data_IF_360146013420
#
_entry.id   IF_360146013420
#
_cell.length_a   1.000
_cell.length_b   1.000
_cell.length_c   1.000
_cell.angle_alpha   90.00
_cell.angle_beta   90.00
_cell.angle_gamma   90.00
#
_symmetry.space_group_name_H-M   'P 1'
#
loop_
_entity.id
_entity.type
_entity.pdbx_description
1 polymer ?
#
# COMPACT_ATOMS: atom_id res chain seq x y z
N UNK A 1 -5.05 4.45 -18.70
CA UNK A 1 -3.76 4.74 -19.26
C UNK A 1 -3.84 5.45 -20.52
N UNK A 2 -3.13 6.49 -20.15
CA UNK A 2 -3.39 7.26 -21.98
C UNK A 2 -1.95 6.83 -22.49
N UNK A 3 -1.48 7.00 -23.51
CA UNK A 3 -0.53 7.02 -24.56
C UNK A 3 -0.14 8.13 -25.01
N UNK A 4 0.85 9.15 -24.15
CA UNK A 4 1.25 10.34 -24.57
C UNK A 4 2.34 10.61 -25.58
N UNK A 5 1.97 11.08 -26.64
CA UNK A 5 3.35 11.73 -27.66
C UNK A 5 4.27 12.21 -26.99
N UNK A 6 5.47 12.36 -26.60
CA UNK A 6 6.02 13.41 -26.07
C UNK A 6 7.31 13.72 -26.73
N UNK A 7 7.51 14.74 -27.40
CA UNK A 7 9.15 14.94 -27.62
C UNK A 7 9.83 16.20 -27.03
N UNK A 8 10.82 16.17 -26.77
CA UNK A 8 11.75 16.87 -26.03
C UNK A 8 12.89 17.50 -27.15
N UNK A 9 13.07 18.57 -26.97
CA UNK A 9 14.42 18.76 -27.51
C UNK A 9 15.71 18.66 -27.17
N UNK A 10 16.60 18.63 -26.89
CA UNK A 10 18.06 18.25 -26.27
C UNK A 10 19.19 18.39 -27.59
N UNK A 11 19.78 19.51 -26.98
CA UNK A 11 21.27 20.04 -27.95
C UNK A 11 20.83 20.51 -29.50
N UNK A 12 19.49 21.12 -29.40
CA UNK A 12 18.84 21.67 -31.20
C UNK A 12 18.85 20.70 -31.98
N UNK A 13 18.19 19.34 -31.12
CA UNK A 13 17.28 18.20 -31.61
C UNK A 13 16.52 17.84 -30.99
N UNK A 14 15.24 17.62 -31.86
CA UNK A 14 14.14 17.19 -31.50
C UNK A 14 13.90 15.38 -31.19
N UNK A 15 13.59 14.47 -30.26
CA UNK A 15 14.03 13.20 -30.06
C UNK A 15 12.50 13.26 -28.86
N UNK A 16 11.81 12.23 -29.47
CA UNK A 16 10.90 11.12 -28.47
C UNK A 16 10.97 10.82 -27.29
N UNK A 17 10.23 10.82 -26.74
CA UNK A 17 10.37 11.02 -25.09
C UNK A 17 9.13 9.47 -24.71
N UNK A 18 9.92 8.44 -24.42
CA UNK A 18 8.81 7.04 -24.66
C UNK A 18 9.04 6.58 -23.31
N UNK A 19 8.12 6.76 -22.37
CA UNK A 19 7.43 6.16 -21.31
C UNK A 19 7.08 4.69 -21.37
N UNK A 20 7.89 3.67 -21.70
CA UNK A 20 7.13 2.21 -21.23
C UNK A 20 6.37 1.70 -20.46
N UNK A 21 5.22 1.69 -20.63
CA UNK A 21 3.99 0.88 -20.29
C UNK A 21 4.53 -0.52 -20.17
N UNK A 22 5.57 -0.62 -19.18
CA UNK A 22 5.98 -1.94 -18.96
C UNK A 22 5.22 -2.40 -17.65
N UNK A 23 4.00 -3.37 -17.76
CA UNK A 23 3.93 -4.14 -17.57
C UNK A 23 5.11 -5.06 -17.32
N UNK A 24 5.79 -5.33 -16.12
CA UNK A 24 7.03 -6.06 -15.89
C UNK A 24 5.76 -7.23 -15.36
N UNK A 25 5.79 -8.27 -15.95
CA UNK A 25 5.01 -9.67 -14.92
C UNK A 25 5.96 -10.42 -14.50
N UNK A 26 6.36 -9.56 -14.20
CA UNK A 26 7.70 -10.04 -12.51
C UNK A 26 6.92 -10.82 -11.32
N UNK A 27 6.53 -11.99 -11.54
CA UNK A 27 6.50 -12.78 -9.86
C UNK A 27 6.97 -11.95 -8.28
N UNK A 28 6.95 -10.78 -8.03
CA UNK A 28 6.82 -10.71 -6.98
C UNK A 28 6.08 -9.79 -5.88
N UNK A 29 5.19 -10.37 -5.56
CA UNK A 29 4.27 -9.62 -5.02
C UNK A 29 4.14 -9.22 -3.36
N UNK A 30 4.66 -8.07 -3.40
CA UNK A 30 5.03 -6.96 -2.38
C UNK A 30 4.55 -5.38 -2.64
N UNK A 31 4.67 -5.16 -3.62
CA UNK A 31 5.06 -4.08 -4.31
C UNK A 31 3.07 -3.30 -4.93
N UNK A 32 2.62 -3.13 -4.06
CA UNK A 32 1.19 -2.34 -5.05
C UNK A 32 1.27 -0.88 -5.75
N UNK A 33 2.47 -0.48 -5.98
CA UNK A 33 3.57 0.50 -6.75
C UNK A 33 3.22 -0.61 -8.46
N UNK A 34 2.94 -1.56 -8.52
CA UNK A 34 3.15 -2.02 -9.60
C UNK A 34 2.27 -1.94 -10.76
N UNK A 35 0.85 -1.76 -10.45
CA UNK A 35 0.27 -0.91 -10.96
C UNK A 35 0.27 0.27 -12.24
N UNK A 36 1.49 1.06 -11.71
CA UNK A 36 1.67 2.21 -11.94
C UNK A 36 2.24 1.77 -12.99
N UNK A 37 2.49 2.66 -14.51
CA UNK A 37 3.45 2.24 -15.34
C UNK A 37 5.05 2.36 -15.40
N UNK A 38 5.81 2.15 -16.00
CA UNK A 38 7.54 2.34 -15.38
C UNK A 38 7.28 3.94 -15.72
N UNK A 39 7.39 5.14 -14.18
CA UNK A 39 7.75 6.76 -14.65
C UNK A 39 6.66 7.41 -15.16
N UNK A 40 5.27 6.80 -15.55
CA UNK A 40 4.50 7.81 -15.51
C UNK A 40 3.12 7.43 -14.60
N UNK A 41 2.45 7.90 -13.92
CA UNK A 41 1.18 8.16 -13.32
C UNK A 41 0.67 9.51 -13.38
N UNK A 42 -1.04 9.17 -12.81
CA UNK A 42 -1.55 10.46 -12.85
C UNK A 42 -2.13 10.46 -11.29
N UNK A 43 -2.17 11.82 -10.89
CA UNK A 43 -2.91 11.48 -9.38
C UNK A 43 -4.13 13.01 -9.84
N UNK A 44 -5.33 12.38 -8.97
CA UNK A 44 -6.55 13.26 -8.82
C UNK A 44 -6.37 14.81 -8.10
N UNK A 45 -6.27 15.86 -8.76
CA UNK A 45 -6.40 17.06 -8.09
C UNK A 45 -6.91 17.48 -6.65
N UNK A 46 -7.99 16.98 -6.90
CA UNK A 46 -8.92 16.99 -5.50
C UNK A 46 -9.77 16.00 -5.29
N UNK A 47 -9.68 15.62 -4.43
CA UNK A 47 -10.50 14.39 -3.77
C UNK A 47 -11.86 14.73 -2.96
N UNK A 48 -11.58 16.29 -2.47
CA UNK A 48 -12.73 16.98 -2.14
C UNK A 48 -13.02 18.55 -2.02
N UNK A 49 -14.14 19.16 -2.34
CA UNK A 49 -14.13 20.43 -2.84
C UNK A 49 -13.13 21.17 -1.34
N UNK A 50 -12.99 21.18 -0.31
CA UNK A 50 -12.60 21.57 0.70
C UNK A 50 -11.06 20.94 1.33
N UNK A 51 -11.00 19.99 0.62
CA UNK A 51 -9.40 19.21 1.27
C UNK A 51 -8.41 19.49 0.39
N UNK A 52 -7.06 19.49 0.69
CA UNK A 52 -6.19 19.97 0.59
C UNK A 52 -5.61 19.50 -0.76
N UNK A 53 -4.65 20.02 -1.45
CA UNK A 53 -4.40 19.22 -2.42
C UNK A 53 -3.59 18.03 -2.18
N UNK A 54 -3.95 16.78 -3.01
CA UNK A 54 -3.45 15.48 -2.87
C UNK A 54 -2.35 15.28 -2.77
N UNK A 55 -1.06 15.88 -3.40
CA UNK A 55 0.13 15.56 -3.58
C UNK A 55 0.97 16.82 -2.35
N UNK A 56 0.17 17.74 -2.01
CA UNK A 56 0.56 18.48 -0.39
C UNK A 56 0.10 17.67 0.65
N UNK A 57 -0.44 17.04 0.67
CA UNK A 57 -1.13 16.57 2.01
C UNK A 57 -0.12 14.88 1.83
N UNK A 58 0.28 14.22 0.62
CA UNK A 58 0.91 12.76 1.14
C UNK A 58 2.18 12.86 0.60
N UNK A 59 2.84 13.93 0.10
CA UNK A 59 4.20 14.19 -0.41
C UNK A 59 5.42 15.32 -0.09
N UNK A 60 5.73 15.21 0.15
CA UNK A 60 6.93 15.95 0.94
C UNK A 60 7.95 16.88 -0.54
N UNK A 61 7.62 18.66 -0.79
CA UNK A 61 8.52 18.86 -1.78
C UNK A 61 9.80 19.07 -1.46
N UNK A 62 10.76 18.51 -2.16
CA UNK A 62 12.38 18.75 -2.17
C UNK A 62 12.76 19.97 -2.60
N UNK A 63 12.56 20.32 -4.10
CA UNK A 63 12.75 21.57 -4.95
C UNK A 63 11.75 21.84 -5.74
N UNK A 64 11.77 22.84 -6.05
CA UNK A 64 10.54 23.48 -7.27
C UNK A 64 9.49 24.07 -6.40
N UNK A 65 8.05 23.77 -7.46
CA UNK A 65 7.17 24.13 -6.56
C UNK A 65 5.40 23.08 -7.31
N UNK A 66 4.75 22.94 -6.44
CA UNK A 66 4.01 22.25 -6.41
C UNK A 66 3.22 22.41 -7.93
N UNK A 67 2.01 21.51 -8.65
CA UNK A 67 1.93 21.62 -9.95
C UNK A 67 1.10 22.66 -9.80
N UNK A 68 0.50 23.69 -10.43
CA UNK A 68 -0.56 24.71 -10.28
C UNK A 68 -1.42 25.28 -11.58
N UNK A 69 -0.15 24.57 -13.05
CA UNK A 69 -1.33 24.05 -14.06
C UNK A 69 -1.55 22.78 -14.57
N UNK A 70 -3.00 22.12 -15.49
CA UNK A 70 -2.73 21.40 -15.73
C UNK A 70 -1.81 20.55 -16.67
N UNK A 71 -0.96 21.68 -17.04
CA UNK A 71 0.32 21.39 -17.87
C UNK A 71 1.50 20.60 -16.89
N UNK A 72 1.70 21.36 -15.75
CA UNK A 72 2.85 21.07 -14.91
C UNK A 72 2.72 19.53 -14.58
N UNK A 73 4.28 19.08 -14.35
CA UNK A 73 4.51 17.71 -14.14
C UNK A 73 5.41 18.37 -13.05
N UNK A 74 5.43 16.66 -12.27
CA UNK A 74 6.50 16.71 -11.35
C UNK A 74 7.25 15.32 -11.09
N UNK A 75 8.45 15.04 -10.63
CA UNK A 75 9.16 14.11 -10.37
C UNK A 75 8.76 13.38 -9.29
N UNK A 76 8.20 12.09 -8.31
CA UNK A 76 8.46 11.46 -7.68
C UNK A 76 9.92 10.60 -7.21
N UNK A 77 10.41 11.13 -6.42
CA UNK A 77 11.47 10.13 -5.58
C UNK A 77 10.93 9.06 -4.96
N UNK A 78 12.03 8.54 -4.70
CA UNK A 78 11.74 7.12 -3.48
C UNK A 78 11.69 8.04 -2.24
N UNK A 79 12.19 7.30 -0.75
CA UNK A 79 12.15 7.76 0.55
C UNK A 79 13.87 8.13 0.62
N UNK A 80 14.99 7.86 -0.49
CA UNK A 80 15.79 8.28 -0.35
C UNK A 80 16.67 9.05 -1.62
N UNK A 81 15.95 9.57 -2.09
CA UNK A 81 15.83 10.53 -3.18
C UNK A 81 16.49 10.08 -4.54
N UNK A 82 15.91 8.86 -4.80
CA UNK A 82 16.05 7.56 -6.21
C UNK A 82 15.31 7.38 -6.67
N UNK A 83 15.86 7.54 -8.14
CA UNK A 83 14.76 7.26 -9.33
C UNK A 83 15.82 6.16 -9.98
N UNK A 84 14.98 5.74 -11.00
CA UNK A 84 14.97 4.88 -11.94
C UNK A 84 16.35 5.09 -13.01
N UNK A 85 16.64 4.91 -13.25
CA UNK A 85 17.80 5.51 -14.02
C UNK A 85 16.99 5.66 -15.94
N UNK A 86 16.70 4.46 -16.06
CA UNK A 86 15.27 4.49 -16.96
C UNK A 86 14.74 5.24 -17.52
N UNK A 87 14.26 6.11 -16.35
CA UNK A 87 13.05 7.20 -16.49
C UNK A 87 13.68 8.54 -16.66
N UNK A 88 15.10 8.65 -15.99
CA UNK A 88 15.88 9.85 -16.68
C UNK A 88 16.53 9.64 -18.20
N UNK A 89 16.93 8.52 -18.48
CA UNK A 89 17.15 8.13 -20.08
C UNK A 89 15.60 8.67 -20.94
N UNK A 90 14.98 8.09 -20.12
CA UNK A 90 13.88 8.21 -21.40
C UNK A 90 13.36 10.13 -21.25
N UNK A 91 13.52 10.46 -20.39
CA UNK A 91 13.90 11.76 -20.62
C UNK A 91 14.65 12.28 -21.15
N UNK A 92 15.83 11.73 -21.54
CA UNK A 92 16.61 12.52 -22.49
C UNK A 92 17.65 13.18 -21.49
N UNK A 93 17.88 12.59 -20.01
CA UNK A 93 19.10 12.72 -19.48
C UNK A 93 20.58 11.42 -19.49
N UNK A 94 21.92 12.35 -19.98
CA UNK A 94 22.80 11.85 -20.33
C UNK A 94 23.67 10.96 -18.74
N UNK A 95 22.71 9.76 -18.50
CA UNK A 95 22.76 9.70 -17.00
C UNK A 95 23.92 8.16 -16.74
N UNK A 96 24.63 7.94 -18.02
CA UNK A 96 25.43 6.30 -18.08
C UNK A 96 26.58 6.10 -16.95
N UNK A 97 27.05 7.25 -16.56
CA UNK A 97 28.64 8.01 -15.69
C UNK A 97 28.21 8.49 -14.87
N UNK A 98 26.72 8.85 -14.27
CA UNK A 98 26.56 10.48 -13.25
C UNK A 98 25.91 8.78 -12.31
N UNK A 99 26.17 9.24 -10.79
CA UNK A 99 26.02 8.79 -9.68
C UNK A 99 24.60 10.09 -9.18
N UNK A 100 24.79 10.81 -9.36
CA UNK A 100 24.14 12.20 -8.58
C UNK A 100 23.87 13.32 -9.82
N UNK A 101 22.21 13.74 -9.85
CA UNK A 101 21.68 14.78 -10.76
C UNK A 101 21.20 15.80 -9.86
N UNK A 102 21.41 16.79 -10.32
CA UNK A 102 21.01 18.04 -9.32
C UNK A 102 19.40 18.11 -9.28
N UNK A 103 18.87 18.45 -8.23
CA UNK A 103 17.64 18.74 -8.91
C UNK A 103 17.00 20.13 -9.77
N UNK A 104 18.45 21.19 -9.75
CA UNK A 104 18.03 22.30 -10.95
C UNK A 104 18.28 21.84 -12.31
N UNK A 105 18.67 21.14 -12.08
CA UNK A 105 18.98 20.18 -13.92
C UNK A 105 17.82 19.74 -14.11
N UNK A 106 16.87 18.77 -13.75
CA UNK A 106 15.87 18.29 -13.58
C UNK A 106 14.75 19.56 -13.91
N UNK A 107 14.36 20.68 -12.30
CA UNK A 107 13.62 21.17 -12.74
C UNK A 107 13.44 22.34 -13.69
N UNK A 108 12.24 22.64 -14.52
CA UNK A 108 12.13 23.58 -15.93
C UNK A 108 12.25 23.04 -16.97
N UNK A 109 12.79 21.16 -17.17
CA UNK A 109 13.11 20.36 -18.70
C UNK A 109 11.33 20.75 -18.81
N UNK A 110 11.07 20.79 -20.31
CA UNK A 110 10.13 21.03 -20.87
C UNK A 110 10.08 19.83 -21.89
N UNK A 111 8.57 19.48 -22.23
CA UNK A 111 8.54 18.47 -23.52
C UNK A 111 6.96 18.82 -23.99
N UNK A 112 7.17 18.25 -25.31
CA UNK A 112 5.65 18.83 -26.31
C UNK A 112 5.27 17.62 -26.12
N UNK A 113 4.18 18.04 -26.04
CA UNK A 113 3.08 17.20 -26.12
C UNK A 113 1.83 16.97 -27.55
N UNK A 114 2.23 16.12 -28.14
CA UNK A 114 1.77 16.24 -29.58
C UNK A 114 0.02 15.66 -29.72
N UNK A 115 -0.85 15.99 -30.56
CA UNK A 115 -1.93 15.35 -30.93
C UNK A 115 -1.55 14.60 -31.68
N UNK A 116 -2.57 12.78 -31.65
CA UNK A 116 -2.70 12.22 -32.62
C UNK A 116 -2.49 12.70 -34.27
N UNK A 117 -3.12 13.73 -34.88
CA UNK A 117 -3.48 13.93 -36.06
C UNK A 117 -1.89 14.69 -36.41
N UNK A 118 -0.93 15.28 -35.48
CA UNK A 118 0.74 15.51 -36.09
C UNK A 118 1.44 14.25 -35.72
N UNK A 119 1.13 13.32 -35.04
CA UNK A 119 2.24 12.13 -34.72
C UNK A 119 2.04 11.26 -35.82
N UNK A 120 0.08 10.83 -36.31
CA UNK A 120 0.17 10.07 -37.45
C UNK A 120 -0.28 10.63 -38.53
N UNK A 121 0.22 10.15 -39.74
CA UNK A 121 0.15 10.61 -40.99
C UNK A 121 -0.47 9.23 -41.91
N UNK A 122 -1.43 9.98 -42.20
CA UNK A 122 -2.27 8.89 -43.63
C UNK A 122 -1.66 8.55 -44.78
N UNK A 123 -1.47 7.26 -44.99
CA UNK A 123 -0.92 7.13 -46.44
C UNK A 123 -1.86 6.94 -47.35
N UNK A 124 -1.38 6.89 -48.53
CA UNK A 124 -2.48 6.93 -49.90
C UNK A 124 -3.41 5.60 -50.03
N UNK A 125 -2.60 4.82 -49.08
CA UNK A 125 -3.58 3.16 -48.97
C UNK A 125 -4.43 3.51 -47.92
N UNK A 126 -4.71 4.86 -47.03
CA UNK A 126 -5.98 4.79 -45.85
C UNK A 126 -5.10 4.32 -44.47
N UNK A 127 -3.83 3.55 -45.13
CA UNK A 127 -3.12 3.18 -43.22
C UNK A 127 -2.60 4.58 -42.54
N UNK A 128 -2.41 4.08 -41.39
CA UNK A 128 -1.74 5.34 -40.10
C UNK A 128 -0.26 5.23 -40.21
N UNK A 129 0.38 5.65 -40.54
CA UNK A 129 2.15 5.71 -39.72
C UNK A 129 2.82 6.61 -38.98
N UNK A 130 3.47 6.62 -37.85
CA UNK A 130 3.87 7.49 -37.03
C UNK A 130 5.06 8.17 -38.19
N UNK A 131 4.69 9.44 -37.63
CA UNK A 131 5.58 10.34 -38.41
C UNK A 131 6.85 10.55 -37.54
N UNK A 132 8.28 10.56 -38.60
CA UNK A 132 9.26 10.66 -37.77
C UNK A 132 9.90 12.37 -38.20
N UNK A 133 9.28 12.93 -38.26
CA UNK A 133 9.42 14.27 -38.62
C UNK A 133 9.53 15.26 -36.81
N UNK A 134 10.14 15.12 -36.08
CA UNK A 134 9.89 15.55 -34.63
C UNK A 134 10.23 17.12 -34.69
N UNK A 135 10.73 17.57 -35.62
CA UNK A 135 11.20 19.12 -35.42
C UNK A 135 9.60 19.86 -36.32
N UNK A 136 9.05 19.36 -36.97
CA UNK A 136 7.87 20.14 -37.53
C UNK A 136 7.01 19.61 -36.47
N UNK A 137 6.65 18.48 -35.41
CA UNK A 137 5.76 18.11 -34.39
C UNK A 137 5.97 19.16 -33.16
N UNK A 138 7.31 19.31 -32.88
CA UNK A 138 7.57 19.56 -31.98
C UNK A 138 7.25 21.70 -31.73
N UNK A 139 7.35 22.11 -33.18
CA UNK A 139 7.18 23.54 -33.56
C UNK A 139 5.61 23.96 -33.98
N UNK A 140 4.95 22.59 -33.63
CA UNK A 140 3.80 22.93 -34.31
C UNK A 140 2.44 23.50 -33.17
N UNK A 141 1.75 24.62 -34.03
CA UNK A 141 0.53 25.29 -32.67
C UNK A 141 0.00 24.72 -31.89
N UNK A 142 -0.39 23.67 -32.57
CA UNK A 142 -1.08 22.85 -31.58
C UNK A 142 -0.86 21.45 -30.73
N UNK A 143 0.66 21.83 -30.19
CA UNK A 143 1.63 20.55 -29.70
C UNK A 143 1.72 21.82 -27.85
N UNK A 144 1.39 21.35 -26.99
CA UNK A 144 1.42 21.60 -25.45
C UNK A 144 2.20 21.65 -24.66
N UNK A 145 3.04 22.39 -24.15
CA UNK A 145 4.19 22.62 -23.47
C UNK A 145 3.55 22.14 -22.30
N UNK A 146 4.40 20.69 -21.70
CA UNK A 146 4.60 20.30 -19.98
C UNK A 146 6.05 20.54 -19.79
N UNK A 147 5.89 20.75 -18.48
CA UNK A 147 7.44 21.68 -18.31
C UNK A 147 7.28 20.44 -16.51
N UNK A 148 8.50 20.15 -15.96
CA UNK A 148 8.56 19.44 -14.47
C UNK A 148 8.33 20.50 -13.72
N UNK A 149 7.93 20.67 -12.99
CA UNK A 149 7.94 22.51 -11.68
C UNK A 149 8.71 21.95 -10.55
N UNK A 150 8.35 20.84 -10.01
CA UNK A 150 8.60 20.63 -8.94
C UNK A 150 9.33 18.56 -8.74
N UNK A 151 9.89 18.39 -7.56
CA UNK A 151 10.24 17.32 -7.20
C UNK A 151 10.00 17.40 -6.23
N UNK A 152 9.28 16.16 -5.76
CA UNK A 152 8.40 15.00 -4.50
C UNK A 152 8.79 14.03 -4.34
N UNK A 153 8.89 13.88 -2.89
CA UNK A 153 9.07 12.69 -2.03
C UNK A 153 8.22 12.26 -0.98
N UNK A 154 8.14 10.91 -1.29
CA UNK A 154 6.51 10.43 -0.47
C UNK A 154 7.50 11.23 0.99
N UNK A 155 5.99 11.44 2.04
CA UNK A 155 6.64 12.21 3.58
C UNK A 155 7.06 10.42 3.76
N UNK A 156 8.29 10.40 5.13
CA UNK A 156 8.49 9.65 5.60
C UNK A 156 7.25 9.25 6.79
N UNK A 157 6.76 9.90 7.00
CA UNK A 157 5.98 9.43 7.95
C UNK A 157 4.33 8.82 7.29
N UNK A 158 4.45 8.57 6.18
CA UNK A 158 3.53 7.64 5.35
C UNK A 158 4.35 6.43 5.17
N UNK A 159 4.07 5.49 5.00
CA UNK A 159 4.68 4.56 5.11
C UNK A 159 3.53 3.73 3.52
N UNK A 160 2.88 4.11 3.00
CA UNK A 160 1.97 3.96 1.50
C UNK A 160 2.31 4.79 0.68
N UNK A 161 3.16 4.17 -0.22
CA UNK A 161 3.21 4.76 -1.71
C UNK A 161 1.99 4.70 -2.44
N UNK A 162 1.40 5.66 -2.78
CA UNK A 162 0.31 5.71 -3.50
C UNK A 162 0.40 5.81 -4.74
N UNK A 163 1.56 6.40 -5.31
CA UNK A 163 2.41 6.40 -6.83
C UNK A 163 3.55 5.50 -6.37
N UNK A 164 3.55 5.37 -7.76
CA UNK A 164 5.32 4.85 -8.59
C UNK A 164 6.19 5.69 -8.95
N UNK A 165 7.26 5.89 -8.47
CA UNK A 165 8.34 6.67 -8.80
C UNK A 165 8.37 7.23 -10.35
N UNK A 166 8.67 8.53 -10.57
CA UNK A 166 8.43 8.74 -11.78
C UNK A 166 7.86 10.35 -11.91
N UNK A 167 7.76 10.41 -13.64
CA UNK A 167 6.85 11.58 -13.64
C UNK A 167 5.17 11.44 -13.42
N UNK A 168 5.09 12.09 -12.57
CA UNK A 168 3.75 12.48 -12.24
C UNK A 168 2.86 13.58 -12.89
N UNK A 169 1.44 13.65 -13.34
CA UNK A 169 0.53 14.31 -13.70
C UNK A 169 -0.25 14.21 -13.19
N UNK A 170 -1.31 15.55 -13.51
CA UNK A 170 -2.81 15.46 -13.10
C UNK A 170 -3.78 14.47 -13.96
N UNK A 171 -4.70 14.43 -13.10
CA UNK A 171 -6.40 14.03 -13.83
C UNK A 171 -6.70 14.67 -14.99
N UNK A 172 -6.82 15.88 -14.83
CA UNK A 172 -6.96 17.02 -16.03
C UNK A 172 -6.38 16.71 -17.13
N UNK A 173 -4.89 16.82 -17.24
CA UNK A 173 -4.07 16.47 -18.40
C UNK A 173 -4.54 15.41 -19.40
N UNK A 174 -4.82 13.88 -17.82
CA UNK A 174 -5.53 12.96 -18.98
C UNK A 174 -6.60 13.07 -19.70
N UNK A 175 -7.63 13.88 -18.96
CA UNK A 175 -8.89 14.23 -19.80
C UNK A 175 -8.47 14.89 -20.62
N UNK A 176 -7.31 15.97 -21.10
CA UNK A 176 -7.80 16.83 -21.79
C UNK A 176 -6.39 15.85 -22.88
N UNK A 177 -5.92 15.04 -22.82
CA UNK A 177 -5.16 14.12 -24.11
C UNK A 177 -6.82 13.29 -24.28
N UNK A 178 -7.53 12.79 -23.96
CA UNK A 178 -8.43 11.70 -23.87
C UNK A 178 -9.57 12.54 -24.97
N UNK A 179 -9.77 13.72 -24.71
CA UNK A 179 -10.71 14.31 -25.47
C UNK A 179 -10.09 14.87 -26.63
N UNK A 180 -8.73 15.20 -27.10
CA UNK A 180 -7.84 15.52 -28.36
C UNK A 180 -7.89 14.31 -28.90
N UNK A 181 -7.44 12.96 -28.17
CA UNK A 181 -7.52 11.97 -29.09
C UNK A 181 -8.87 11.63 -29.85
N UNK A 182 -10.04 11.16 -29.12
CA UNK A 182 -11.53 11.22 -29.44
C UNK A 182 -11.72 11.84 -30.77
N UNK A 183 -11.07 13.00 -30.99
CA UNK A 183 -11.63 14.04 -32.63
C UNK A 183 -10.66 13.85 -33.47
N UNK A 184 -9.71 12.77 -32.74
CA UNK A 184 -7.97 12.61 -34.34
C UNK A 184 -9.21 11.55 -35.43
N UNK A 185 -8.45 12.47 -36.21
CA UNK A 185 -8.53 11.24 -37.64
C UNK A 185 -8.30 9.71 -37.14
N UNK A 186 -7.40 9.46 -36.50
CA UNK A 186 -7.49 7.92 -36.64
C UNK A 186 -7.60 7.30 -36.21
N UNK A 187 -8.27 8.02 -34.73
CA UNK A 187 -9.69 7.23 -33.55
C UNK A 187 -10.98 7.24 -34.18
N UNK A 188 -11.46 8.16 -35.36
CA UNK A 188 -12.44 8.07 -36.21
C UNK A 188 -12.30 6.79 -36.83
N UNK A 189 -11.29 6.94 -37.85
CA UNK A 189 -10.94 5.66 -38.40
C UNK A 189 -11.16 4.36 -38.41
N UNK A 190 -10.38 4.31 -37.04
CA UNK A 190 -10.26 2.66 -36.47
C UNK A 190 -11.90 2.88 -35.70
N UNK A 191 -12.53 3.27 -35.32
CA UNK A 191 -14.42 3.48 -34.63
C UNK A 191 -15.02 2.77 -36.25
N UNK A 192 -14.82 3.65 -37.03
CA UNK A 192 -15.24 3.19 -38.22
C UNK A 192 -15.22 1.81 -38.98
N UNK A 193 -13.97 1.14 -38.42
CA UNK A 193 -12.92 0.32 -39.52
C UNK A 193 -13.28 -1.14 -38.58
N UNK A 194 -13.70 -2.20 -39.44
CA UNK A 194 -13.11 -3.41 -38.66
C UNK A 194 -12.24 -4.03 -38.52
N UNK A 195 -10.84 -3.43 -39.58
CA UNK A 195 -9.48 -3.54 -39.79
C UNK A 195 -8.39 -3.06 -39.09
N UNK A 196 -7.65 -3.00 -38.67
CA UNK A 196 -6.55 -2.59 -38.36
C UNK A 196 -5.98 -1.04 -39.31
N UNK A 197 -6.24 0.07 -38.63
CA UNK A 197 -5.83 1.55 -39.40
C UNK A 197 -4.48 1.52 -39.65
N UNK A 198 -3.63 0.42 -39.43
CA UNK A 198 -2.11 0.45 -39.00
C UNK A 198 -2.34 -0.75 -40.17
N UNK A 199 -2.50 -1.96 -40.00
CA UNK A 199 -2.07 -2.75 -40.68
C UNK A 199 -3.02 -3.33 -41.98
N UNK A 200 -4.40 -3.03 -41.88
CA UNK A 200 -5.31 -3.76 -42.40
C UNK A 200 -5.70 -5.05 -42.25
N UNK A 201 -5.25 -5.62 -41.44
CA UNK A 201 -5.93 -6.78 -40.54
C UNK A 201 -6.74 -6.76 -39.91
N UNK A 202 -7.97 -8.05 -40.39
CA UNK A 202 -9.35 -7.89 -39.84
C UNK A 202 -8.86 -8.00 -38.22
N UNK A 203 -9.66 -7.15 -37.70
CA UNK A 203 -9.55 -6.69 -35.79
C UNK A 203 -10.85 -7.67 -35.39
N UNK A 204 -10.85 -8.62 -34.00
CA UNK A 204 -11.73 -9.28 -33.59
C UNK A 204 -12.65 -7.59 -32.78
N UNK A 205 -13.49 -7.88 -31.96
CA UNK A 205 -14.54 -6.28 -31.02
C UNK A 205 -13.13 -6.63 -29.92
N UNK A 206 -12.48 -7.36 -29.32
CA UNK A 206 -11.31 -7.33 -28.24
C UNK A 206 -10.40 -6.34 -28.95
N UNK A 207 -9.79 -7.13 -29.84
CA UNK A 207 -8.50 -6.26 -30.44
C UNK A 207 -8.82 -4.86 -31.12
N UNK A 208 -10.29 -4.29 -31.35
CA UNK A 208 -10.31 -3.13 -32.16
C UNK A 208 -10.67 -2.63 -31.03
N UNK A 209 -11.40 -2.34 -29.71
CA UNK A 209 -11.38 -1.76 -28.84
C UNK A 209 -9.65 -1.62 -28.19
N UNK A 210 -9.06 -2.49 -28.40
CA UNK A 210 -7.75 -2.52 -27.08
C UNK A 210 -6.89 -0.90 -28.30
N UNK A 211 -7.27 -1.43 -29.44
CA UNK A 211 -6.15 0.11 -30.50
C UNK A 211 -7.18 0.70 -30.03
N UNK A 212 -8.45 1.13 -30.21
CA UNK A 212 -9.11 2.00 -30.16
C UNK A 212 -8.51 2.91 -28.59
N UNK A 213 -8.37 2.39 -27.52
CA UNK A 213 -8.08 2.65 -26.26
C UNK A 213 -6.55 3.05 -26.32
N UNK A 214 -5.36 1.99 -27.11
CA UNK A 214 -4.49 2.67 -26.99
C UNK A 214 -3.90 3.90 -27.75
N UNK A 215 -4.79 4.38 -28.91
CA UNK A 215 -4.95 5.70 -29.36
C UNK A 215 -5.76 6.64 -28.47
N UNK A 216 -5.91 6.19 -27.11
CA UNK A 216 -6.63 7.28 -26.34
C UNK A 216 -7.98 7.95 -26.85
N UNK A 217 -8.84 6.54 -27.98
CA UNK A 217 -9.98 7.12 -27.93
C UNK A 217 -11.41 6.19 -27.44
N UNK A 218 -10.90 6.01 -26.06
CA UNK A 218 -11.78 5.04 -25.14
C UNK A 218 -11.35 5.99 -23.92
N UNK A 219 -12.91 6.75 -23.48
CA UNK A 219 -13.21 7.64 -22.45
C UNK A 219 -13.74 6.75 -20.79
N UNK A 220 -13.95 5.31 -21.34
CA UNK A 220 -13.79 4.58 -20.16
C UNK A 220 -12.86 4.51 -19.12
N UNK A 221 -12.95 4.32 -18.06
CA UNK A 221 -11.69 4.19 -17.20
C UNK A 221 -11.80 3.04 -16.90
N UNK A 222 -9.93 3.01 -17.16
CA UNK A 222 -9.20 1.57 -17.32
C UNK A 222 -9.91 0.76 -15.60
N UNK A 223 -9.41 1.91 -14.51
CA UNK A 223 -9.69 1.70 -13.04
C UNK A 223 -9.93 2.82 -12.61
N UNK A 224 -10.74 2.48 -11.23
CA UNK A 224 -11.53 3.30 -10.63
C UNK A 224 -10.74 3.23 -9.12
N UNK A 225 -10.11 4.71 -8.59
CA UNK A 225 -9.68 4.34 -7.25
C UNK A 225 -10.37 5.11 -6.33
N UNK A 226 -11.09 4.86 -5.30
CA UNK A 226 -11.77 5.41 -4.41
C UNK A 226 -10.94 5.30 -3.09
N UNK A 227 -11.22 6.88 -2.32
CA UNK A 227 -10.07 6.86 -1.60
C UNK A 227 -11.42 7.39 -0.01
N UNK A 228 -12.04 6.08 0.64
CA UNK A 228 -12.59 6.26 1.98
C UNK A 228 -12.04 7.23 2.90
N UNK A 229 -12.48 7.92 3.42
CA UNK A 229 -12.32 8.85 4.88
C UNK A 229 -11.67 8.21 5.91
N UNK A 230 -12.52 7.03 6.48
CA UNK A 230 -12.25 5.92 7.16
C UNK A 230 -12.57 4.46 7.21
N UNK A 231 -12.17 4.08 8.03
CA UNK A 231 -12.25 2.54 7.71
C UNK A 231 -14.00 2.09 7.96
N UNK A 232 -15.38 2.75 8.27
CA UNK A 232 -16.62 2.41 8.37
C UNK A 232 -17.22 3.09 6.87
N UNK A 233 -16.26 4.06 6.69
CA UNK A 233 -16.94 4.48 4.90
C UNK A 233 -16.57 3.30 3.99
N UNK A 234 -14.92 2.71 4.29
CA UNK A 234 -14.70 2.01 3.46
C UNK A 234 -14.91 0.32 3.86
N UNK A 235 -16.09 -0.13 4.64
CA UNK A 235 -16.45 -1.24 4.94
C UNK A 235 -17.95 -0.90 4.55
N UNK A 236 -18.49 0.00 4.40
CA UNK A 236 -19.69 0.65 3.69
C UNK A 236 -20.11 0.48 2.17
N UNK A 237 -18.69 1.04 1.50
CA UNK A 237 -18.27 0.77 -0.42
C UNK A 237 -18.29 -0.73 -0.34
N UNK A 238 -17.66 -1.14 0.86
CA UNK A 238 -17.39 -2.94 -0.09
C UNK A 238 -18.74 -3.81 -0.09
N UNK A 239 -19.34 -3.24 1.15
CA UNK A 239 -21.15 -4.18 1.35
C UNK A 239 -21.65 -3.61 0.51
N UNK A 240 -21.44 -2.22 -0.36
CA UNK A 240 -22.53 -2.07 -1.74
C UNK A 240 -22.34 -2.82 -2.32
N UNK A 241 -20.79 -2.64 -2.91
CA UNK A 241 -20.18 -3.60 -4.34
C UNK A 241 -20.49 -4.92 -3.84
N UNK A 242 -20.80 -5.84 -2.83
CA UNK A 242 -20.59 -7.66 -2.78
C UNK A 242 -22.33 -7.19 -3.24
N UNK A 243 -22.75 -6.14 -2.19
CA UNK A 243 -24.46 -6.56 -2.47
C UNK A 243 -25.10 -6.51 -3.92
N UNK A 244 -24.06 -4.99 -4.68
CA UNK A 244 -24.23 -5.23 -6.01
C UNK A 244 -23.87 -6.45 -7.19
N UNK A 245 -23.17 -7.00 -6.71
CA UNK A 245 -22.59 -8.30 -7.36
C UNK A 245 -23.17 -9.61 -7.27
N UNK A 246 -23.93 -9.31 -5.83
CA UNK A 246 -24.54 -10.78 -5.54
C UNK A 246 -25.84 -11.12 -6.51
N UNK A 247 -25.40 -12.36 -6.96
CA UNK A 247 -26.90 -13.12 -8.60
C UNK A 247 -26.14 -12.38 -9.51
N UNK A 248 -25.24 -11.71 -9.73
CA UNK A 248 -24.66 -11.50 -11.46
C UNK A 248 -23.71 -12.50 -11.66
N UNK A 249 -23.88 -12.70 -13.04
CA UNK A 249 -22.49 -13.17 -13.58
C UNK A 249 -21.17 -13.31 -13.36
N UNK A 250 -20.39 -13.90 -13.93
CA UNK A 250 -19.05 -13.03 -13.52
C UNK A 250 -18.64 -12.20 -14.38
N UNK A 251 -19.11 -12.49 -15.87
CA UNK A 251 -18.63 -11.08 -16.53
C UNK A 251 -19.75 -9.64 -16.10
N UNK A 252 -20.25 -9.72 -15.53
CA UNK A 252 -21.20 -8.44 -15.00
C UNK A 252 -20.75 -7.99 -13.39
N UNK A 253 -19.93 -8.79 -12.63
CA UNK A 253 -19.72 -8.52 -11.55
C UNK A 253 -18.40 -7.12 -11.63
N UNK A 254 -18.83 -6.50 -10.66
CA UNK A 254 -17.39 -5.43 -10.47
C UNK A 254 -16.03 -6.14 -9.23
N UNK A 255 -15.13 -6.17 -10.59
CA UNK A 255 -13.86 -6.50 -9.77
C UNK A 255 -13.02 -5.36 -8.68
N UNK A 256 -12.94 -5.77 -7.61
CA UNK A 256 -12.40 -4.52 -6.74
C UNK A 256 -11.39 -5.24 -5.80
N UNK A 257 -10.40 -4.31 -5.61
CA UNK A 257 -9.35 -5.11 -4.54
C UNK A 257 -9.39 -3.95 -3.32
N UNK A 258 -9.62 -4.58 -2.00
CA UNK A 258 -9.27 -3.75 -0.91
C UNK A 258 -7.67 -3.89 -0.68
N UNK A 259 -7.47 -2.96 -0.71
CA UNK A 259 -6.22 -2.80 -0.20
C UNK A 259 -5.78 -2.48 1.21
N UNK A 260 -6.60 -1.76 2.45
CA UNK A 260 -6.04 -1.53 3.59
C UNK A 260 -7.04 -2.88 3.98
N UNK A 261 -7.45 -3.94 3.30
CA UNK A 261 -8.02 -4.95 3.95
C UNK A 261 -7.01 -6.29 3.89
N UNK A 262 -6.18 -6.12 2.30
CA UNK A 262 -5.28 -6.93 2.18
C UNK A 262 -3.88 -6.46 3.21
N UNK A 263 -3.36 -5.32 3.50
CA UNK A 263 -2.66 -5.01 4.68
C UNK A 263 -2.81 -5.51 5.97
N UNK A 264 -4.29 -5.25 6.23
CA UNK A 264 -4.39 -5.54 7.54
C UNK A 264 -4.77 -7.23 7.40
N UNK A 265 -4.95 -7.62 6.58
CA UNK A 265 -4.95 -9.25 6.79
C UNK A 265 -3.28 -9.76 6.69
N UNK A 266 -2.21 -9.29 6.18
CA UNK A 266 -0.90 -9.70 6.18
C UNK A 266 -0.06 -9.52 7.62
N UNK A 267 -0.74 -8.29 8.12
CA UNK A 267 -0.79 -7.80 9.69
C UNK A 267 -1.13 -8.84 10.63
N UNK A 268 -2.12 -8.98 10.61
CA UNK A 268 -2.84 -9.95 11.21
C UNK A 268 -2.37 -11.58 11.19
N UNK A 269 -2.02 -12.23 10.27
CA UNK A 269 -1.30 -13.11 9.96
C UNK A 269 0.05 -13.33 10.71
N UNK A 270 0.43 -11.76 10.49
CA UNK A 270 2.01 -11.98 11.26
C UNK A 270 2.24 -11.50 12.85
N UNK A 271 1.01 -11.37 13.09
CA UNK A 271 0.54 -10.96 14.78
C UNK A 271 0.03 -11.97 14.94
N UNK A 272 -0.78 -12.94 14.46
CA UNK A 272 -1.09 -14.22 15.02
C UNK A 272 0.41 -15.31 15.34
N UNK A 273 1.31 -14.99 14.06
CA UNK A 273 2.25 -15.58 14.27
C UNK A 273 3.39 -15.35 15.84
N UNK A 274 3.34 -14.18 15.40
CA UNK A 274 4.14 -13.41 17.30
C UNK A 274 2.91 -14.14 18.32
N UNK A 275 1.99 -14.34 18.39
CA UNK A 275 1.25 -14.27 19.70
C UNK A 275 0.99 -15.93 19.62
N UNK A 276 1.62 -16.51 18.74
CA UNK A 276 1.55 -18.30 18.70
C UNK A 276 2.83 -18.87 19.83
N UNK A 277 3.91 -17.87 19.52
CA UNK A 277 4.95 -18.58 19.82
C UNK A 277 5.12 -17.59 20.90
N UNK A 278 4.32 -16.49 21.55
CA UNK A 278 4.37 -16.29 22.92
C UNK A 278 4.00 -17.00 23.74
N UNK A 279 2.69 -17.49 23.38
CA UNK A 279 1.95 -18.61 23.70
C UNK A 279 2.81 -19.63 24.06
N UNK A 280 3.28 -20.45 23.39
CA UNK A 280 4.09 -21.70 23.20
C UNK A 280 5.76 -21.35 24.57
N UNK A 281 6.14 -20.04 24.66
CA UNK A 281 6.97 -19.56 26.00
C UNK A 281 6.55 -19.54 26.83
N UNK A 282 4.96 -18.86 26.84
CA UNK A 282 4.66 -18.21 28.44
C UNK A 282 3.49 -20.31 28.89
N UNK A 283 3.18 -20.97 27.80
CA UNK A 283 3.26 -22.72 28.27
C UNK A 283 4.25 -23.64 28.90
N UNK A 284 5.55 -23.02 28.16
CA UNK A 284 7.02 -23.98 28.14
C UNK A 284 7.36 -22.80 29.83
N UNK A 285 7.11 -21.84 30.40
CA UNK A 285 7.38 -21.17 31.51
C UNK A 285 6.73 -22.07 32.83
N UNK A 286 5.40 -22.11 32.32
CA UNK A 286 3.89 -22.46 33.07
C UNK A 286 4.32 -24.25 33.62
N UNK A 287 4.72 -25.05 32.59
CA UNK A 287 5.92 -26.25 32.95
C UNK A 287 6.60 -25.88 33.72
N UNK A 288 7.75 -25.46 33.57
CA UNK A 288 8.59 -25.38 34.17
C UNK A 288 8.75 -24.82 36.29
N UNK A 289 7.86 -23.75 35.97
CA UNK A 289 6.97 -23.67 37.02
C UNK A 289 6.57 -24.33 37.61
N UNK A 290 5.36 -25.25 37.04
CA UNK A 290 4.74 -26.27 38.00
C UNK A 290 5.46 -27.43 38.21
N UNK A 291 7.17 -27.91 37.88
CA UNK A 291 7.78 -28.67 38.03
C UNK A 291 8.24 -28.29 39.23
N UNK A 292 8.88 -26.27 39.80
CA UNK A 292 9.29 -26.28 40.45
C UNK A 292 8.56 -25.59 42.18
N UNK A 293 7.31 -25.38 41.70
CA UNK A 293 6.62 -26.01 42.48
C UNK A 293 6.46 -27.64 43.68
N UNK A 294 5.83 -28.21 42.38
CA UNK A 294 6.41 -30.39 42.93
C UNK A 294 7.08 -29.91 43.73
N UNK A 295 8.04 -30.03 42.98
CA UNK A 295 9.68 -30.28 43.68
C UNK A 295 9.94 -29.15 45.46
N UNK A 296 9.40 -28.02 45.56
CA UNK A 296 9.14 -27.06 46.90
C UNK A 296 8.19 -28.14 47.64
N UNK A 297 6.85 -28.10 47.22
CA UNK A 297 5.75 -28.83 47.89
C UNK A 297 6.21 -30.13 48.37
N UNK A 298 7.34 -30.95 47.53
CA UNK A 298 7.18 -32.40 47.75
C UNK A 298 8.29 -32.45 49.25
N UNK A 299 9.85 -31.30 49.06
CA UNK A 299 10.61 -31.25 50.43
C UNK A 299 9.83 -30.56 51.56
N UNK A 300 8.68 -29.52 51.29
CA UNK A 300 8.27 -28.97 52.47
C UNK A 300 7.51 -30.09 53.34
N UNK A 301 6.67 -31.26 52.48
CA UNK A 301 6.04 -32.29 53.12
C UNK A 301 6.95 -33.09 53.77
N UNK A 302 8.36 -33.41 52.80
CA UNK A 302 9.55 -34.42 54.04
C UNK A 302 10.13 -33.47 54.96
N UNK A 303 10.18 -32.42 55.02
CA UNK A 303 10.91 -31.38 56.36
C UNK A 303 9.39 -31.60 57.43
N UNK A 304 8.31 -31.50 57.30
CA UNK A 304 7.30 -31.95 58.54
C UNK A 304 7.04 -33.34 58.74
N UNK A 305 7.77 -33.82 57.93
CA UNK A 305 7.20 -35.73 58.60
C UNK A 305 7.31 -35.96 59.96
N UNK A 306 7.79 -35.23 60.98
CA UNK A 306 7.70 -35.75 61.88
C UNK A 306 6.50 -34.91 63.19
N UNK A 307 6.28 -33.65 62.42
CA UNK A 307 4.53 -33.21 62.70
C UNK A 307 3.78 -34.03 62.44
N UNK A 308 3.74 -34.86 61.36
CA UNK A 308 2.84 -35.49 60.15
C UNK A 308 2.29 -37.07 61.34
N UNK A 309 3.90 -37.01 61.59
CA UNK A 309 3.81 -38.01 62.49
C UNK A 309 3.27 -38.29 63.57
N UNK A 310 3.15 -37.22 64.64
CA UNK A 310 2.70 -36.55 65.88
C UNK A 310 1.19 -36.62 65.74
N UNK A 311 0.52 -36.04 64.48
CA UNK A 311 -0.90 -35.54 64.10
C UNK A 311 -1.58 -36.64 64.02
N UNK A 312 -0.50 -38.01 63.43
CA UNK A 312 -1.54 -39.35 63.38
C UNK A 312 -1.49 -39.89 64.29
N UNK A 313 -0.25 -39.70 65.37
CA UNK A 313 -0.32 -40.62 66.67
C UNK A 313 -1.51 -39.97 67.50
N UNK A 314 -1.98 -39.01 67.37
CA UNK A 314 -2.98 -38.37 68.34
C UNK A 314 -4.57 -38.66 67.50
N UNK A 315 -4.45 -39.52 66.69
CA UNK A 315 -5.85 -40.00 66.28
C UNK A 315 -5.78 -39.02 65.01
N UNK A 316 -5.40 -38.29 64.34
CA UNK A 316 -5.87 -37.22 63.27
C UNK A 316 -5.86 -38.16 61.95
N UNK A 317 -7.02 -38.35 61.34
CA UNK A 317 -7.02 -38.89 59.75
C UNK A 317 -6.53 -38.54 58.52
N UNK A 318 -5.86 -39.02 57.98
CA UNK A 318 -5.75 -39.18 56.83
C UNK A 318 -5.86 -37.56 55.96
N UNK A 319 -7.43 -37.78 55.58
CA UNK A 319 -8.17 -36.81 54.73
C UNK A 319 -8.02 -35.42 55.67
N UNK A 320 -7.67 -35.12 56.78
CA UNK A 320 -7.74 -34.30 57.66
C UNK A 320 -5.97 -33.62 57.56
N UNK A 321 -5.19 -33.94 57.02
CA UNK A 321 -3.93 -33.83 56.84
C UNK A 321 -4.30 -33.32 55.90
N UNK A 322 -4.49 -34.11 54.59
CA UNK A 322 -4.59 -33.63 53.08
C UNK A 322 -5.35 -32.83 53.26
N UNK A 323 -6.36 -31.84 53.93
CA UNK A 323 -7.46 -30.49 54.28
C UNK A 323 -6.50 -29.52 54.20
N UNK A 324 -5.52 -29.73 55.43
CA UNK A 324 -4.29 -28.71 56.13
C UNK A 324 -3.55 -28.49 54.64
N UNK A 325 -3.22 -29.31 54.23
CA UNK A 325 -1.91 -29.03 53.34
C UNK A 325 -2.66 -28.06 51.78
N UNK A 326 -3.69 -28.86 51.52
CA UNK A 326 -4.52 -28.29 50.05
C UNK A 326 -4.79 -26.94 50.54
N UNK A 327 -5.40 -26.26 51.54
CA UNK A 327 -5.93 -25.15 52.31
C UNK A 327 -4.65 -24.38 52.45
N UNK A 328 -3.31 -24.97 52.42
CA UNK A 328 -2.29 -23.95 52.56
C UNK A 328 -1.53 -23.97 51.44
N UNK A 329 -2.00 -24.42 49.92
CA UNK A 329 -1.24 -24.50 48.77
C UNK A 329 -2.58 -23.65 47.81
N UNK A 330 -3.60 -24.07 48.56
CA UNK A 330 -4.96 -22.92 47.82
C UNK A 330 -4.36 -21.57 48.74
N UNK A 331 -4.01 -20.90 49.68
CA UNK A 331 -4.15 -19.46 50.05
C UNK A 331 -2.60 -19.30 49.38
N UNK A 332 -1.71 -19.94 49.01
CA UNK A 332 -0.25 -19.12 48.31
C UNK A 332 -0.83 -19.07 46.93
N UNK A 333 -1.50 -19.94 46.25
CA UNK A 333 -2.07 -19.85 44.69
C UNK A 333 -2.45 -18.84 44.59
N UNK A 334 -3.91 -18.20 45.31
CA UNK A 334 -4.40 -17.25 45.00
C UNK A 334 -3.57 -16.11 45.33
N UNK A 335 -2.60 -16.04 46.61
CA UNK A 335 -1.88 -14.92 47.01
C UNK A 335 -0.96 -14.64 45.73
N UNK A 336 -0.28 -15.64 45.60
CA UNK A 336 1.10 -15.15 44.33
C UNK A 336 -0.04 -14.98 42.62
N UNK A 337 -1.28 -15.84 42.37
CA UNK A 337 -2.00 -15.29 41.19
C UNK A 337 -2.15 -13.83 41.31
N UNK A 338 -2.51 -13.78 42.40
CA UNK A 338 -3.38 -12.00 43.03
C UNK A 338 -1.91 -11.28 42.30
N UNK A 339 -1.04 -11.60 42.95
CA UNK A 339 0.55 -11.24 42.91
C UNK A 339 0.80 -11.05 41.61
N UNK A 340 1.27 -11.56 40.88
CA UNK A 340 1.27 -12.21 39.28
C UNK A 340 0.51 -10.98 38.36
N UNK A 341 -1.10 -10.95 38.85
CA UNK A 341 -2.05 -10.12 37.96
C UNK A 341 -2.04 -8.37 38.58
N UNK A 342 -1.38 -8.09 39.72
CA UNK A 342 -1.48 -6.79 40.07
C UNK A 342 0.32 -6.31 39.09
N UNK A 343 1.72 -7.16 39.32
CA UNK A 343 2.26 -6.48 38.37
C UNK A 343 2.13 -6.46 37.41
N UNK A 344 1.66 -7.78 36.60
CA UNK A 344 1.10 -7.42 35.20
C UNK A 344 0.64 -5.91 34.90
N UNK A 345 -0.60 -5.89 35.78
CA UNK A 345 -1.40 -4.37 35.50
C UNK A 345 -0.42 -3.78 35.45
N UNK A 346 0.24 -3.16 36.71
CA UNK A 346 1.48 -2.03 36.92
C UNK A 346 2.35 -2.21 35.71
N UNK A 347 2.63 -3.00 34.78
CA UNK A 347 3.60 -3.07 33.81
C UNK A 347 2.76 -2.81 32.60
N UNK A 348 1.24 -2.39 32.29
CA UNK A 348 0.56 -2.19 31.25
C UNK A 348 0.83 -0.19 30.98
N UNK A 349 1.46 0.44 32.75
CA UNK A 349 1.37 2.04 32.41
C UNK A 349 2.72 2.45 31.73
N UNK A 350 3.91 1.64 31.71
CA UNK A 350 4.95 2.05 31.34
C UNK A 350 4.59 1.40 29.91
N UNK A 351 4.28 0.51 29.72
CA UNK A 351 4.20 -0.30 28.35
C UNK A 351 2.88 0.94 27.31
N UNK A 352 2.00 1.02 28.06
CA UNK A 352 1.10 2.31 27.55
C UNK A 352 2.33 3.32 27.15
N UNK A 353 2.75 4.11 27.65
CA UNK A 353 3.11 5.03 27.14
C UNK A 353 4.66 4.97 26.71
N UNK A 354 5.12 3.99 26.60
CA UNK A 354 6.19 3.38 25.72
C UNK A 354 5.22 3.95 23.64
N UNK A 355 4.10 3.06 23.91
CA UNK A 355 3.51 3.15 22.83
C UNK A 355 2.62 4.42 22.29
N UNK A 356 2.22 5.36 23.30
CA UNK A 356 1.64 6.43 23.01
C UNK A 356 2.73 7.67 22.28
N UNK A 357 4.00 7.37 23.06
CA UNK A 357 5.24 8.04 22.38
C UNK A 357 5.71 7.69 20.99
N UNK A 358 5.57 6.45 20.42
CA UNK A 358 6.43 5.68 19.39
C UNK A 358 4.65 5.51 17.97
N UNK A 359 3.53 5.79 18.56
CA UNK A 359 2.24 5.20 17.90
C UNK A 359 1.22 6.53 17.68
N UNK A 360 1.13 7.52 18.78
CA UNK A 360 -0.46 8.62 19.42
C UNK A 360 -0.96 7.56 19.92
N UNK A 361 -1.22 5.90 19.66
CA UNK A 361 -2.35 5.49 20.05
C UNK A 361 -2.49 5.24 21.90
N UNK A 362 -3.59 5.46 22.44
CA UNK A 362 -3.66 5.83 23.54
C UNK A 362 -4.36 4.30 24.77
N UNK A 363 -3.70 3.74 25.53
CA UNK A 363 -4.46 2.51 26.33
C UNK A 363 -4.52 1.03 25.47
N UNK A 364 -3.31 1.01 24.57
CA UNK A 364 -3.58 -0.30 23.74
C UNK A 364 -3.43 -1.77 24.77
N UNK A 365 -2.01 -1.13 25.97
CA UNK A 365 -2.15 -2.41 26.63
C UNK A 365 -3.31 -2.36 27.71
N UNK A 366 -4.41 -3.28 28.04
CA UNK A 366 -5.03 -3.02 28.66
C UNK A 366 -5.10 -4.55 29.28
N UNK A 367 -5.37 -4.99 30.45
CA UNK A 367 -5.94 -5.98 31.36
C UNK A 367 -7.12 -6.18 31.70
N UNK A 368 -8.19 -7.20 30.53
CA UNK A 368 -9.72 -7.12 31.20
C UNK A 368 -9.68 -7.88 32.59
N UNK A 369 -10.92 -7.63 33.30
CA UNK A 369 -10.61 -8.35 34.13
C UNK A 369 -11.24 -9.76 34.03
N UNK A 370 -12.01 -10.34 33.32
CA UNK A 370 -12.60 -11.42 33.00
C UNK A 370 -11.22 -12.25 32.47
N UNK A 371 -10.06 -12.15 32.37
CA UNK A 371 -8.41 -12.36 32.23
C UNK A 371 -7.89 -12.67 33.53
N UNK A 372 -7.89 -11.90 34.27
CA UNK A 372 -7.24 -11.46 35.30
C UNK A 372 -7.82 -12.61 36.19
N UNK A 373 -9.11 -12.82 36.61
CA UNK A 373 -10.45 -13.32 37.06
C UNK A 373 -9.48 -15.29 36.86
N UNK A 374 -9.61 -15.27 35.60
CA UNK A 374 -9.10 -17.14 34.87
C UNK A 374 -7.32 -16.94 35.34
N UNK A 375 -6.86 -16.02 35.27
CA UNK A 375 -5.33 -16.14 35.71
C UNK A 375 -4.95 -16.29 37.24
N UNK A 376 -5.89 -16.03 38.19
CA UNK A 376 -5.89 -16.15 39.39
C UNK A 376 -6.57 -17.51 39.40
N UNK A 377 -7.76 -17.89 39.12
CA UNK A 377 -8.20 -19.09 39.25
C UNK A 377 -7.03 -20.63 38.83
N UNK A 378 -6.36 -20.24 37.49
CA UNK A 378 -5.46 -20.98 37.08
C UNK A 378 -4.01 -21.28 37.89
N UNK A 379 -4.13 -20.34 38.30
CA UNK A 379 -2.84 -20.20 39.69
C UNK A 379 -3.08 -20.83 41.06
N UNK A 380 -4.71 -21.31 41.07
CA UNK A 380 -5.31 -21.93 42.68
C UNK A 380 -5.21 -23.13 42.41
N UNK A 381 -5.58 -23.33 40.93
CA UNK A 381 -5.62 -24.62 40.31
C UNK A 381 -4.79 -25.91 40.60
N UNK A 382 -3.32 -24.82 39.47
CA UNK A 382 -2.06 -25.28 39.83
C UNK A 382 -1.66 -25.47 41.25
#
# INVERSE_FOLDING_TARGET
MVNMNLIREIDGKCVPVSFSSGISSGTSSTNLTSMSSAGLSSYPINLDENSQNFLEKNYNLLAGSYPEKDTDLVLLVDNQNRLDQTILENLGFDVKDVEKLSFDEIIGTQMRLISNDQYYTKTEYGTFVPSTDYDTMYNADDSLTLTITGIIRIDPDNDLALLGSGIIYSDKLSKLVIDRALDSEIVKAQKDSSTSVFTMEELDETSKQMTIASLGGDETPYMLMLYPKDFDTKDAITNYLDAWNAGKSDDDTIIYTDLAASISSMTKGIMNAITMVLIAFAGISLVVSLIMICIITYTSVLERTKEIGVLRALGARKKDITRVFDAETCILGVFSGTLGVLIAWLGTFPINSIIENMTDLKNVATLQIGHAVLLVAISTIL
#
